data_IF_768124293848
#
_entry.id   IF_768124293848
#
_cell.length_a   1.000
_cell.length_b   1.000
_cell.length_c   1.000
_cell.angle_alpha   90.00
_cell.angle_beta   90.00
_cell.angle_gamma   90.00
#
_symmetry.space_group_name_H-M   'P 1'
#
loop_
_entity.id
_entity.type
_entity.pdbx_description
1 polymer ?
#
# COMPACT_ATOMS: atom_id res chain seq x y z
N UNK A 1 1.67 -23.37 -9.19
CA UNK A 1 2.85 -22.59 -9.38
C UNK A 1 3.42 -21.13 -9.94
N UNK A 2 2.85 -21.00 -11.14
CA UNK A 2 3.02 -19.87 -11.15
C UNK A 2 2.58 -18.67 -10.95
N UNK A 3 1.18 -19.10 -10.54
CA UNK A 3 0.30 -17.69 -9.92
C UNK A 3 1.07 -17.36 -8.54
N UNK A 4 1.73 -17.97 -7.79
CA UNK A 4 2.70 -17.87 -6.53
C UNK A 4 3.75 -16.61 -6.90
N UNK A 5 4.55 -17.24 -8.12
CA UNK A 5 5.64 -16.38 -8.60
C UNK A 5 4.93 -15.09 -9.21
N UNK A 6 3.97 -14.97 -9.59
CA UNK A 6 3.67 -13.74 -9.66
C UNK A 6 3.06 -12.89 -9.12
N UNK A 7 2.62 -13.05 -7.89
CA UNK A 7 1.98 -12.15 -6.87
C UNK A 7 3.78 -12.22 -5.61
N UNK A 8 4.43 -13.37 -6.13
CA UNK A 8 5.91 -12.61 -4.99
C UNK A 8 6.43 -11.51 -6.03
N UNK A 9 6.45 -11.84 -7.20
CA UNK A 9 7.42 -10.42 -7.80
C UNK A 9 6.30 -9.20 -7.58
N UNK A 10 5.25 -9.23 -7.64
CA UNK A 10 4.42 -8.03 -7.27
C UNK A 10 4.44 -7.48 -5.96
N UNK A 11 4.61 -8.50 -5.03
CA UNK A 11 4.98 -8.29 -3.62
C UNK A 11 6.82 -7.30 -3.75
N UNK A 12 7.48 -8.55 -4.01
CA UNK A 12 8.82 -7.76 -4.14
C UNK A 12 9.17 -6.82 -4.68
N UNK A 13 8.49 -6.46 -5.95
CA UNK A 13 8.37 -4.76 -6.53
C UNK A 13 8.19 -3.54 -5.68
N UNK A 14 6.52 -4.01 -5.29
CA UNK A 14 6.04 -3.19 -4.48
C UNK A 14 5.90 -2.70 -3.04
N UNK A 15 7.04 -3.74 -2.59
CA UNK A 15 7.11 -3.65 -1.21
C UNK A 15 8.97 -2.74 -0.78
N UNK A 16 9.92 -3.14 -2.13
CA UNK A 16 11.31 -2.54 -2.55
C UNK A 16 10.83 -0.61 -2.83
N UNK A 17 9.78 -0.54 -3.65
CA UNK A 17 9.59 0.78 -4.08
C UNK A 17 8.78 1.43 -2.66
N UNK A 18 7.85 1.15 -2.01
CA UNK A 18 7.57 1.91 -0.82
C UNK A 18 8.82 1.96 -0.05
N UNK A 19 9.67 0.77 0.39
CA UNK A 19 11.30 1.31 1.16
C UNK A 19 11.44 2.60 0.86
N UNK A 20 11.98 2.55 -0.71
CA UNK A 20 12.77 3.59 -1.30
C UNK A 20 12.17 4.99 -1.19
N UNK A 21 10.36 5.22 -1.33
CA UNK A 21 10.14 6.49 -0.83
C UNK A 21 9.98 6.53 0.82
N UNK A 22 10.63 5.61 1.75
CA UNK A 22 10.77 6.24 3.02
C UNK A 22 9.42 5.40 3.74
N UNK A 23 8.67 4.39 3.19
CA UNK A 23 7.77 3.99 3.91
C UNK A 23 8.30 2.51 4.74
N UNK A 24 7.68 2.13 6.27
CA UNK A 24 8.38 1.35 7.00
C UNK A 24 6.99 -0.02 6.67
N UNK A 25 7.78 -0.77 5.83
CA UNK A 25 6.60 -2.14 5.83
C UNK A 25 7.05 -3.50 5.43
N UNK A 26 6.55 -3.71 6.47
CA UNK A 26 7.14 -5.32 6.51
C UNK A 26 7.06 -6.00 5.11
N UNK A 27 7.44 -6.97 4.82
CA UNK A 27 7.36 -8.06 3.55
C UNK A 27 6.82 -8.73 4.09
N UNK A 28 5.48 -9.16 3.88
CA UNK A 28 4.46 -10.63 4.20
C UNK A 28 5.22 -11.60 3.67
N UNK A 29 4.93 -12.34 4.55
CA UNK A 29 5.34 -13.92 4.09
C UNK A 29 4.57 -15.03 3.32
N UNK A 30 2.84 -14.58 3.57
CA UNK A 30 2.21 -15.01 2.34
C UNK A 30 1.24 -13.91 2.34
N UNK A 31 0.20 -13.95 1.46
CA UNK A 31 -1.07 -13.13 0.77
C UNK A 31 -0.40 -12.14 -0.35
N UNK A 32 -1.58 -11.41 -0.65
CA UNK A 32 -1.30 -10.58 -1.45
C UNK A 32 -1.87 -9.03 -1.27
N UNK A 33 -1.78 -9.04 -0.02
CA UNK A 33 -2.17 -7.59 0.43
C UNK A 33 -1.41 -7.46 1.56
N UNK A 34 -0.75 -6.27 1.42
CA UNK A 34 0.36 -5.05 1.91
C UNK A 34 -1.21 -4.14 3.36
N UNK A 35 -0.71 -5.09 4.49
CA UNK A 35 -1.00 -3.95 6.12
C UNK A 35 -0.06 -3.16 6.44
N UNK A 36 -0.41 -1.67 5.74
CA UNK A 36 0.28 -0.69 6.55
C UNK A 36 0.16 0.39 7.54
N UNK A 37 0.70 0.72 8.42
CA UNK A 37 0.52 1.77 9.42
C UNK A 37 0.63 3.07 8.53
N UNK A 38 -0.28 4.05 8.48
CA UNK A 38 -0.30 5.36 8.18
C UNK A 38 1.06 6.11 8.91
N UNK A 39 1.67 6.56 8.14
CA UNK A 39 2.70 7.62 8.82
C UNK A 39 1.86 8.77 9.23
N UNK A 40 2.73 9.52 10.71
CA UNK A 40 2.14 10.36 11.05
C UNK A 40 0.84 10.17 11.90
N UNK A 41 0.48 8.84 12.32
CA UNK A 41 -0.75 8.63 12.95
C UNK A 41 -2.06 9.02 12.39
N UNK A 42 -2.22 9.49 11.13
CA UNK A 42 -3.49 9.98 10.48
C UNK A 42 -4.70 9.13 10.68
N UNK A 43 -6.19 9.33 10.60
CA UNK A 43 -6.93 8.50 10.44
C UNK A 43 -7.18 7.62 8.85
N UNK A 44 -7.72 6.26 9.10
CA UNK A 44 -7.29 5.52 8.21
C UNK A 44 -8.54 6.12 7.30
N UNK A 45 -9.69 6.62 7.45
CA UNK A 45 -10.66 7.05 6.53
C UNK A 45 -9.73 8.51 5.78
N UNK A 46 -9.05 9.55 6.55
CA UNK A 46 -9.21 10.69 5.99
C UNK A 46 -7.61 10.49 5.10
N UNK A 47 -6.56 9.37 5.49
CA UNK A 47 -5.66 8.98 4.66
C UNK A 47 -5.74 8.32 3.50
N UNK A 48 -6.87 7.90 3.12
CA UNK A 48 -7.75 7.01 2.12
C UNK A 48 -7.71 8.05 1.41
N UNK A 49 -8.86 8.83 1.67
CA UNK A 49 -9.44 9.85 1.00
C UNK A 49 -8.27 11.19 -0.04
N UNK A 50 -7.59 11.31 1.39
CA UNK A 50 -6.11 12.08 0.54
C UNK A 50 -5.20 10.92 -0.49
N UNK A 51 -4.61 9.92 -0.16
CA UNK A 51 -4.56 9.20 -1.57
C UNK A 51 -5.13 8.88 -2.60
N UNK A 52 -6.81 9.07 -2.73
CA UNK A 52 -7.63 8.93 -3.26
C UNK A 52 -7.93 10.85 -4.69
N UNK A 53 -7.76 11.73 -3.82
CA UNK A 53 -7.53 12.99 -4.32
C UNK A 53 -6.63 13.53 -4.93
N UNK A 54 -4.85 13.31 -4.44
CA UNK A 54 -4.13 13.75 -4.85
C UNK A 54 -2.90 13.06 -5.24
N UNK A 55 -3.48 11.49 -5.24
CA UNK A 55 -2.93 10.57 -5.85
C UNK A 55 -3.55 9.76 -7.21
N UNK A 56 -4.82 9.63 -7.01
CA UNK A 56 -6.05 9.00 -7.80
C UNK A 56 -5.55 7.73 -7.48
N UNK A 57 -5.39 7.26 -6.34
CA UNK A 57 -5.06 5.94 -5.54
C UNK A 57 -5.99 5.74 -4.09
N UNK A 58 -7.07 4.04 -4.87
CA UNK A 58 -7.91 3.78 -4.05
C UNK A 58 -7.27 2.72 -2.99
N UNK A 59 -7.12 2.78 -1.93
CA UNK A 59 -6.78 1.58 -1.13
C UNK A 59 -8.17 1.60 0.48
N UNK A 60 -7.78 0.27 0.74
CA UNK A 60 -8.91 -0.10 1.96
C UNK A 60 -8.10 0.79 3.17
N UNK A 61 -9.54 1.29 4.03
CA UNK A 61 -9.46 2.32 5.14
C UNK A 61 -9.35 1.14 6.11
N UNK A 62 -8.04 0.79 7.14
CA UNK A 62 -8.04 -0.46 7.84
C UNK A 62 -8.95 -0.41 9.16
N UNK A 63 -9.80 0.95 9.07
CA UNK A 63 -10.96 0.58 10.42
C UNK A 63 -12.50 -0.46 9.52
N UNK A 64 -12.23 -0.32 8.56
CA UNK A 64 -13.23 -1.08 7.53
C UNK A 64 -13.14 -2.83 8.83
N UNK A 65 -11.87 -2.83 8.69
CA UNK A 65 -11.51 -4.65 9.36
C UNK A 65 -11.55 -4.68 10.98
N UNK A 66 -12.38 -3.38 11.57
CA UNK A 66 -12.57 -3.20 12.94
C UNK A 66 -11.86 -1.92 13.76
N UNK A 67 -11.74 -1.59 15.01
CA UNK A 67 -11.27 -0.43 15.68
C UNK A 67 -10.10 -0.55 15.62
N UNK A 68 -9.28 -1.54 15.64
CA UNK A 68 -7.93 -2.01 15.61
C UNK A 68 -7.06 -2.01 14.68
N UNK A 69 -8.05 -1.64 13.65
CA UNK A 69 -7.25 -1.44 12.08
C UNK A 69 -7.36 0.13 12.00
N UNK A 70 -7.79 1.33 12.46
CA UNK A 70 -7.08 2.46 13.11
C UNK A 70 -5.88 3.05 12.89
N UNK A 71 -5.57 3.99 11.78
CA UNK A 71 -3.99 4.46 11.25
C UNK A 71 -3.55 2.97 10.50
N UNK A 72 -4.29 2.64 10.26
CA UNK A 72 -3.54 1.46 8.95
C UNK A 72 -4.36 1.37 8.01
N UNK A 73 -3.66 1.26 6.63
CA UNK A 73 -4.52 0.73 5.06
C UNK A 73 -4.07 -0.68 5.05
N UNK A 74 -4.97 -1.56 4.00
CA UNK A 74 -5.05 -2.43 3.34
C UNK A 74 -4.58 -1.75 1.54
N UNK A 75 -3.67 -2.18 1.06
CA UNK A 75 -2.81 -2.20 -0.34
C UNK A 75 -3.50 -3.61 -0.95
N UNK A 76 -3.86 -4.04 -2.18
CA UNK A 76 -4.48 -5.11 -3.06
C UNK A 76 -3.08 -4.78 -3.88
N UNK A 77 -2.31 -6.41 -4.35
CA UNK A 77 -1.42 -6.57 -4.97
C UNK A 77 -1.41 -7.52 -6.81
N UNK A 78 -3.24 -7.21 -6.39
CA UNK A 78 -4.08 -8.06 -7.63
C UNK A 78 -4.02 -7.51 -8.74
N UNK A 79 -3.43 -5.88 -8.98
CA UNK A 79 -2.86 -5.50 -10.32
C UNK A 79 -2.18 -5.62 -10.63
N UNK A 80 -2.03 -5.59 -12.62
CA UNK A 80 -0.46 -5.94 -13.04
C UNK A 80 1.00 -5.36 -12.37
N UNK A 81 1.94 -5.38 -12.71
CA UNK A 81 3.17 -5.10 -12.49
C UNK A 81 3.26 -3.44 -12.89
N UNK A 82 2.65 -3.02 -14.31
CA UNK A 82 2.73 -2.25 -14.42
C UNK A 82 2.12 -0.93 -13.71
N UNK A 83 0.69 -1.44 -13.37
CA UNK A 83 -0.08 -0.94 -12.29
C UNK A 83 0.63 -0.43 -11.13
N UNK A 84 1.26 -1.06 -10.82
CA UNK A 84 1.68 -1.36 -9.12
C UNK A 84 2.81 0.23 -9.10
N UNK A 85 3.99 -0.39 -10.43
CA UNK A 85 4.84 1.39 -10.93
C UNK A 85 4.26 2.58 -10.82
N UNK A 86 3.17 1.89 -11.54
CA UNK A 86 2.67 3.59 -11.48
C UNK A 86 1.95 4.22 -10.30
N UNK A 87 1.05 3.15 -9.61
CA UNK A 87 1.15 3.70 -8.00
C UNK A 87 2.22 4.38 -7.37
N UNK A 88 3.50 3.60 -7.44
CA UNK A 88 4.79 3.92 -6.25
C UNK A 88 5.07 5.10 -7.07
N UNK A 89 5.14 5.51 -8.43
CA UNK A 89 5.23 7.15 -9.07
C UNK A 89 4.33 7.81 -8.96
N UNK A 90 3.16 7.71 -8.79
CA UNK A 90 1.88 8.67 -7.90
C UNK A 90 2.32 9.28 -6.62
N UNK A 91 3.04 7.91 -5.85
CA UNK A 91 3.29 7.67 -4.56
C UNK A 91 4.29 8.51 -4.16
N UNK A 92 4.96 8.82 -4.90
CA UNK A 92 6.44 9.89 -4.83
C UNK A 92 6.19 10.85 -4.57
N UNK A 93 5.19 11.66 -5.17
CA UNK A 93 4.67 12.99 -5.44
C UNK A 93 4.63 13.24 -3.53
N UNK A 94 3.80 12.13 -2.59
CA UNK A 94 3.81 12.60 -1.33
C UNK A 94 4.67 13.26 -0.68
N UNK A 95 5.05 13.70 0.00
CA UNK A 95 6.02 14.41 0.87
C UNK A 95 5.47 13.42 2.70
N UNK A 96 6.04 12.12 2.29
CA UNK A 96 5.57 11.40 3.61
C UNK A 96 6.36 11.92 4.54
N UNK A 97 6.22 12.63 5.75
CA UNK A 97 7.55 13.22 6.77
C UNK A 97 6.73 12.07 7.94
#
# INVERSE_FOLDING_TARGET
EKIKNIYRKRRDLFVEGLRKLGWKVNMPLATFYLWIRIPGGKSSIEFTQYLLEECGIMVTPGVGFGPSGEGYIRIALTVNEEKLKEALNRLEKIRVK
#
